data_IF_085199142804
#
_entry.id   IF_085199142804
#
_cell.length_a   1.000
_cell.length_b   1.000
_cell.length_c   1.000
_cell.angle_alpha   90.00
_cell.angle_beta   90.00
_cell.angle_gamma   90.00
#
_symmetry.space_group_name_H-M   'P 1'
#
loop_
_entity.id
_entity.type
_entity.pdbx_description
1 polymer ?
#
# COMPACT_ATOMS: atom_id res chain seq x y z
N UNK A 1 -35.37 -88.74 -24.28
CA UNK A 1 -35.46 -89.25 -23.18
C UNK A 1 -34.88 -88.61 -22.13
N UNK A 2 -36.41 -88.05 -21.01
CA UNK A 2 -36.11 -87.90 -19.63
C UNK A 2 -34.83 -87.19 -19.44
N UNK A 3 -35.10 -86.17 -18.22
CA UNK A 3 -35.03 -86.49 -16.93
C UNK A 3 -33.32 -85.94 -16.50
N UNK A 4 -32.89 -85.35 -15.52
CA UNK A 4 -33.66 -84.91 -14.48
C UNK A 4 -32.24 -83.59 -13.44
N UNK A 5 -33.21 -82.89 -13.00
CA UNK A 5 -31.94 -81.76 -12.18
C UNK A 5 -31.57 -82.55 -11.22
N UNK A 6 -30.11 -81.47 -10.75
CA UNK A 6 -30.15 -81.34 -9.31
C UNK A 6 -29.27 -80.02 -8.96
N UNK A 7 -29.77 -79.07 -8.15
CA UNK A 7 -28.95 -77.72 -7.72
C UNK A 7 -28.01 -78.72 -6.10
N UNK A 8 -26.61 -77.94 -6.16
CA UNK A 8 -26.61 -78.00 -4.77
C UNK A 8 -25.52 -76.49 -4.21
N UNK A 9 -25.60 -75.52 -3.56
CA UNK A 9 -25.43 -74.48 -3.25
C UNK A 9 -24.14 -74.69 -2.59
N UNK A 10 -22.90 -73.74 -2.50
CA UNK A 10 -21.95 -73.66 -1.61
C UNK A 10 -21.37 -72.22 -1.36
N UNK A 11 -21.69 -72.30 -0.24
CA UNK A 11 -21.32 -70.56 0.44
C UNK A 11 -20.15 -70.53 0.74
N UNK A 12 -19.34 -69.27 -0.34
CA UNK A 12 -17.82 -69.43 -0.23
C UNK A 12 -17.68 -67.65 0.57
N UNK A 13 -17.22 -67.82 1.68
CA UNK A 13 -16.85 -66.75 2.94
C UNK A 13 -15.37 -65.94 2.19
N UNK A 14 -15.49 -65.01 2.27
CA UNK A 14 -14.80 -64.07 1.69
C UNK A 14 -14.33 -63.00 2.79
N UNK A 15 -13.32 -63.43 3.01
CA UNK A 15 -12.61 -62.49 4.45
C UNK A 15 -12.10 -60.94 2.94
N UNK A 16 -12.84 -60.04 3.73
CA UNK A 16 -12.11 -58.95 2.99
C UNK A 16 -11.13 -57.89 4.03
N UNK A 17 -9.69 -57.80 3.26
CA UNK A 17 -8.94 -56.98 4.17
C UNK A 17 -9.17 -55.48 3.69
N UNK A 18 -9.51 -55.09 4.89
CA UNK A 18 -10.02 -53.13 3.99
C UNK A 18 -8.54 -52.61 4.41
N UNK A 19 -8.09 -52.56 3.60
CA UNK A 19 -6.33 -51.46 3.61
C UNK A 19 -7.20 -49.84 4.14
N UNK A 20 -7.19 -49.39 5.17
CA UNK A 20 -7.08 -48.10 5.02
C UNK A 20 -6.23 -47.00 4.79
N UNK A 21 -7.01 -46.27 4.05
CA UNK A 21 -6.78 -45.04 3.00
C UNK A 21 -6.81 -43.96 4.25
N UNK A 22 -5.09 -43.72 4.46
CA UNK A 22 -4.77 -42.53 5.62
C UNK A 22 -4.84 -41.38 4.75
N UNK A 23 -6.33 -40.47 4.68
CA UNK A 23 -6.60 -39.70 3.71
C UNK A 23 -5.81 -38.43 4.83
N UNK A 24 -4.21 -37.77 4.39
CA UNK A 24 -3.84 -37.09 5.02
C UNK A 24 -4.74 -35.28 4.65
N UNK A 25 -5.31 -35.24 5.85
CA UNK A 25 -5.87 -33.77 5.41
C UNK A 25 -4.55 -32.52 5.52
N UNK A 26 -4.46 -32.17 4.81
CA UNK A 26 -3.19 -30.97 4.50
C UNK A 26 -4.14 -29.85 5.57
N UNK A 27 -3.70 -29.82 6.61
CA UNK A 27 -4.48 -28.80 7.54
C UNK A 27 -3.50 -27.09 6.49
N UNK A 28 -4.39 -26.82 5.88
CA UNK A 28 -4.55 -25.36 5.24
C UNK A 28 -4.26 -24.52 6.45
N UNK A 29 -3.37 -23.89 7.15
CA UNK A 29 -2.68 -22.91 8.11
C UNK A 29 -2.92 -22.14 7.13
N UNK A 30 -4.06 -21.17 8.38
CA UNK A 30 -4.72 -19.76 8.25
C UNK A 30 -3.34 -18.43 7.66
N UNK A 31 -3.44 -18.10 6.32
CA UNK A 31 -2.86 -17.01 6.40
C UNK A 31 -2.37 -15.89 7.46
N UNK A 32 -1.25 -15.43 8.16
CA UNK A 32 -0.89 -14.65 9.10
C UNK A 32 -1.36 -13.41 8.85
N UNK A 33 -1.79 -12.37 9.81
CA UNK A 33 -1.38 -11.06 9.28
C UNK A 33 -0.49 -10.18 8.87
N UNK A 34 0.46 -9.42 8.14
CA UNK A 34 1.74 -9.07 7.66
C UNK A 34 1.76 -7.63 8.36
N UNK A 35 2.31 -7.59 9.49
CA UNK A 35 2.67 -6.00 9.85
C UNK A 35 3.96 -5.43 9.78
N UNK A 36 4.02 -4.48 9.97
CA UNK A 36 5.55 -3.49 10.09
C UNK A 36 5.64 -2.32 10.30
N UNK A 37 6.60 -2.23 11.74
CA UNK A 37 6.53 -0.79 11.69
C UNK A 37 8.19 -0.46 12.05
N UNK A 38 8.41 0.57 10.64
CA UNK A 38 10.07 1.44 10.81
C UNK A 38 10.17 2.59 11.10
N UNK A 39 11.38 3.19 12.28
CA UNK A 39 11.24 4.52 12.44
C UNK A 39 12.43 4.44 12.26
N UNK A 40 12.88 5.47 11.04
CA UNK A 40 14.55 6.27 11.23
C UNK A 40 14.61 6.92 11.65
N UNK A 41 15.96 7.75 12.43
CA UNK A 41 16.16 9.35 12.44
C UNK A 41 16.52 9.93 11.40
N UNK A 42 15.98 10.72 10.83
CA UNK A 42 15.60 11.45 9.70
C UNK A 42 17.56 11.65 9.08
N UNK A 43 18.06 12.25 9.48
CA UNK A 43 19.58 12.90 9.26
C UNK A 43 20.36 11.72 9.34
N UNK A 44 20.41 11.04 10.50
CA UNK A 44 22.03 9.65 10.40
C UNK A 44 21.12 8.98 9.72
N UNK A 45 20.27 8.44 9.85
CA UNK A 45 19.34 6.92 9.17
C UNK A 45 19.59 5.75 10.41
N UNK A 46 19.64 6.09 11.34
CA UNK A 46 20.16 5.45 12.05
C UNK A 46 18.55 4.42 13.03
N UNK A 47 18.24 3.72 12.56
CA UNK A 47 16.99 2.76 13.06
C UNK A 47 16.88 2.60 14.46
N UNK A 48 15.64 3.95 14.37
CA UNK A 48 15.31 3.94 15.91
C UNK A 48 14.20 2.93 16.23
N UNK A 49 13.30 2.09 15.40
CA UNK A 49 12.69 1.00 15.86
C UNK A 49 12.51 0.30 14.52
N UNK A 50 12.74 -1.05 14.14
CA UNK A 50 12.21 -1.79 13.26
C UNK A 50 11.29 -2.54 14.07
N UNK A 51 10.29 -3.53 13.29
CA UNK A 51 9.72 -4.71 13.75
C UNK A 51 8.73 -5.00 12.77
N UNK A 52 8.67 -6.45 12.50
CA UNK A 52 7.75 -7.26 11.24
C UNK A 52 8.75 -7.85 10.41
N UNK A 53 7.77 -7.74 9.19
CA UNK A 53 7.94 -7.98 7.27
C UNK A 53 8.37 -6.47 6.87
N UNK A 54 9.72 -6.05 7.25
CA UNK A 54 9.31 -5.05 6.90
C UNK A 54 10.30 -4.78 5.46
N UNK A 55 10.45 -6.01 5.03
CA UNK A 55 12.03 -6.14 3.46
C UNK A 55 10.98 -6.49 2.12
N UNK A 56 9.58 -7.01 2.59
CA UNK A 56 8.73 -7.24 1.71
C UNK A 56 7.82 -5.62 0.78
N UNK A 57 8.19 -5.97 -0.83
CA UNK A 57 7.23 -5.35 -1.27
C UNK A 57 5.70 -4.92 -1.39
N UNK A 58 4.84 -4.13 -1.46
CA UNK A 58 3.09 -4.11 -1.59
C UNK A 58 3.28 -3.22 -1.91
N UNK A 59 1.81 -3.11 -2.48
CA UNK A 59 1.31 -1.90 -3.70
C UNK A 59 1.44 -1.02 -2.39
N UNK A 60 1.64 0.35 -3.15
CA UNK A 60 1.68 1.64 -2.03
C UNK A 60 0.33 2.16 -1.52
N UNK A 61 -0.79 2.17 -2.73
CA UNK A 61 -1.68 2.50 -2.78
C UNK A 61 -2.13 3.93 -2.72
N UNK A 62 -2.61 5.09 -1.86
CA UNK A 62 -2.28 6.06 -2.00
C UNK A 62 -1.23 7.23 -1.35
N UNK A 63 -0.20 5.77 -0.75
CA UNK A 63 0.94 6.81 -0.34
C UNK A 63 1.71 7.72 -1.33
N UNK A 64 1.28 6.57 -2.71
CA UNK A 64 2.09 7.06 -3.91
C UNK A 64 2.03 8.09 -4.73
N UNK A 65 1.05 8.97 -3.88
CA UNK A 65 0.40 10.75 -3.90
C UNK A 65 1.20 11.76 -3.54
N UNK A 66 2.33 10.82 -2.43
CA UNK A 66 3.49 11.69 -2.09
C UNK A 66 4.85 11.63 -3.21
N UNK A 67 5.18 10.72 -4.07
CA UNK A 67 5.99 10.60 -5.26
C UNK A 67 5.18 11.72 -6.90
N UNK A 68 3.77 11.48 -6.84
CA UNK A 68 3.00 12.04 -7.92
C UNK A 68 3.31 13.75 -7.54
N UNK A 69 3.50 13.46 -6.31
CA UNK A 69 3.13 15.47 -5.78
C UNK A 69 5.10 16.05 -6.25
N UNK A 70 5.82 15.25 -6.08
CA UNK A 70 6.75 15.55 -6.16
C UNK A 70 7.35 15.85 -7.59
N UNK A 71 6.62 14.74 -8.48
CA UNK A 71 6.78 14.77 -9.37
C UNK A 71 5.86 16.21 -10.33
N UNK A 72 4.82 16.27 -10.35
CA UNK A 72 3.81 17.49 -10.54
C UNK A 72 4.31 18.47 -10.22
N UNK A 73 5.05 19.09 -8.75
CA UNK A 73 5.47 20.37 -8.64
C UNK A 73 6.79 20.24 -9.20
N UNK A 74 7.79 19.37 -9.48
CA UNK A 74 8.92 19.21 -10.71
C UNK A 74 8.58 19.77 -12.25
N UNK A 75 7.63 18.86 -12.51
CA UNK A 75 7.57 19.37 -13.67
C UNK A 75 6.38 20.90 -13.75
N UNK A 76 6.28 21.46 -13.45
CA UNK A 76 5.84 22.65 -13.26
C UNK A 76 3.93 22.53 -13.20
N UNK A 77 3.35 20.88 -13.34
CA UNK A 77 1.69 20.85 -13.56
C UNK A 77 1.02 20.89 -12.00
N UNK A 78 1.58 20.87 -11.22
CA UNK A 78 1.40 21.65 -9.96
C UNK A 78 2.26 23.04 -9.41
N UNK A 79 1.48 23.84 -9.49
CA UNK A 79 2.27 25.08 -8.95
C UNK A 79 2.41 25.56 -7.35
N UNK A 80 0.95 25.46 -6.29
CA UNK A 80 1.22 25.89 -4.97
C UNK A 80 0.09 24.77 -4.93
N UNK A 81 0.30 25.25 -3.16
CA UNK A 81 -0.88 24.36 -2.46
C UNK A 81 -2.34 24.37 -3.28
N UNK A 82 -2.94 25.19 -3.85
CA UNK A 82 -4.38 25.79 -3.90
C UNK A 82 -4.31 25.72 -5.59
N UNK A 83 -3.71 25.57 -6.40
CA UNK A 83 -3.05 25.69 -7.70
C UNK A 83 -2.21 24.55 -8.66
N UNK A 84 -2.94 23.74 -10.02
CA UNK A 84 -4.10 24.04 -10.41
C UNK A 84 -5.72 23.48 -9.49
N UNK A 85 -6.88 24.24 -9.53
CA UNK A 85 -8.22 23.25 -9.07
C UNK A 85 -8.74 23.11 -10.19
N UNK A 86 -9.19 21.80 -10.32
CA UNK A 86 -9.44 20.91 -10.98
C UNK A 86 -11.55 19.83 -10.98
N UNK A 87 -12.18 20.40 -11.91
CA UNK A 87 -13.46 19.81 -11.57
C UNK A 87 -13.45 18.57 -12.01
N UNK A 88 -14.27 17.92 -10.89
CA UNK A 88 -14.70 16.56 -11.16
C UNK A 88 -15.21 16.56 -12.53
N UNK A 89 -15.08 15.78 -13.34
CA UNK A 89 -15.84 15.37 -14.63
C UNK A 89 -16.13 13.88 -14.55
N UNK A 90 -17.72 13.42 -14.94
CA UNK A 90 -18.21 12.41 -14.76
C UNK A 90 -17.75 10.81 -15.86
N UNK A 91 -16.84 11.38 -16.42
CA UNK A 91 -15.89 9.98 -17.05
C UNK A 91 -14.89 9.68 -16.04
N UNK A 92 -14.52 10.36 -15.32
CA UNK A 92 -13.59 9.97 -13.95
C UNK A 92 -14.24 8.69 -13.76
N UNK A 93 -15.17 8.36 -13.42
CA UNK A 93 -16.63 7.45 -13.26
C UNK A 93 -15.73 6.76 -11.09
N UNK A 94 -15.81 8.29 -10.45
CA UNK A 94 -15.91 7.97 -9.43
C UNK A 94 -16.26 7.81 -8.31
N UNK A 95 -16.24 6.92 -6.53
CA UNK A 95 -16.88 7.30 -5.55
C UNK A 95 -17.46 8.59 -5.17
N UNK A 96 -19.06 8.91 -4.69
CA UNK A 96 -19.63 10.10 -4.73
C UNK A 96 -18.31 10.82 -3.65
N UNK A 97 -17.47 10.64 -2.55
CA UNK A 97 -16.91 10.98 -2.08
C UNK A 97 -15.49 11.82 -2.61
N UNK A 98 -15.63 11.41 -4.29
CA UNK A 98 -14.26 12.01 -4.70
C UNK A 98 -14.98 12.95 -5.96
N UNK A 99 -16.22 13.03 -6.10
CA UNK A 99 -17.53 13.59 -6.96
C UNK A 99 -16.81 15.16 -6.75
N UNK A 100 -15.79 16.14 -6.72
CA UNK A 100 -15.87 17.18 -6.77
C UNK A 100 -14.67 18.10 -7.02
N UNK A 101 -14.67 19.23 -6.97
CA UNK A 101 -13.42 20.13 -7.62
C UNK A 101 -12.50 19.59 -6.81
N UNK A 102 -11.15 19.96 -6.69
CA UNK A 102 -9.76 19.18 -6.34
C UNK A 102 -8.73 20.20 -6.61
N UNK A 103 -7.97 20.27 -5.85
CA UNK A 103 -6.76 21.42 -5.44
C UNK A 103 -5.79 20.09 -5.03
N UNK A 104 -4.76 20.67 -5.20
CA UNK A 104 -3.25 19.92 -4.11
C UNK A 104 -3.12 19.40 -3.05
N UNK A 105 -4.15 20.54 -2.15
CA UNK A 105 -4.33 20.58 -0.66
C UNK A 105 -5.74 19.63 -0.40
N UNK A 106 -6.56 19.50 -1.18
CA UNK A 106 -7.83 18.63 -1.04
C UNK A 106 -7.59 17.33 -1.52
N UNK A 107 -6.44 17.37 -2.63
CA UNK A 107 -6.09 16.03 -3.29
C UNK A 107 -5.45 14.98 -2.52
N UNK A 108 -4.22 15.50 -1.60
CA UNK A 108 -3.73 14.78 -0.35
C UNK A 108 -4.51 14.42 0.57
N UNK A 109 -5.24 15.51 1.01
CA UNK A 109 -5.91 15.55 2.36
C UNK A 109 -7.33 14.43 2.13
N UNK A 110 -8.26 14.09 1.18
CA UNK A 110 -8.96 13.70 0.60
C UNK A 110 -8.96 12.11 0.33
N UNK A 111 -7.21 12.56 -0.47
CA UNK A 111 -6.82 11.04 -1.16
C UNK A 111 -7.49 10.71 -2.28
N UNK A 112 -7.93 12.04 -3.17
CA UNK A 112 -8.77 12.03 -4.72
C UNK A 112 -7.97 11.22 -5.61
N UNK A 113 -8.05 10.13 -6.14
CA UNK A 113 -7.76 8.95 -7.26
C UNK A 113 -7.60 9.99 -8.34
N UNK A 114 -8.92 10.44 -8.97
CA UNK A 114 -8.86 11.08 -10.08
C UNK A 114 -8.00 12.29 -10.59
N UNK A 115 -7.70 12.86 -9.18
CA UNK A 115 -7.17 13.67 -9.50
C UNK A 115 -5.23 13.57 -9.73
N UNK A 116 -5.28 12.46 -8.58
CA UNK A 116 -3.31 11.85 -9.40
C UNK A 116 -3.44 11.32 -10.75
N UNK A 117 -4.59 10.78 -11.28
CA UNK A 117 -4.50 10.15 -12.58
C UNK A 117 -4.33 11.49 -13.69
N UNK A 118 -4.76 12.31 -13.40
CA UNK A 118 -5.38 13.93 -13.87
C UNK A 118 -3.27 14.06 -14.25
N UNK A 119 -2.82 14.12 -13.16
CA UNK A 119 -1.41 14.48 -13.11
C UNK A 119 -0.29 13.71 -13.88
N UNK A 120 -0.80 12.28 -13.89
CA UNK A 120 0.09 11.73 -14.19
C UNK A 120 0.11 11.20 -16.10
N UNK A 121 -1.30 11.65 -16.00
CA UNK A 121 -1.86 11.89 -17.84
C UNK A 121 -0.82 13.25 -18.08
N UNK A 122 -1.16 14.26 -17.49
CA UNK A 122 -0.30 15.19 -18.10
C UNK A 122 1.34 15.38 -18.06
N UNK A 123 2.15 14.62 -17.26
CA UNK A 123 3.19 13.98 -16.63
C UNK A 123 3.41 13.09 -18.20
N UNK A 124 2.75 12.46 -18.44
CA UNK A 124 3.07 11.27 -19.50
C UNK A 124 3.75 10.29 -19.42
N UNK A 125 3.63 8.99 -20.12
CA UNK A 125 4.20 7.93 -19.64
C UNK A 125 5.48 7.74 -19.82
N UNK A 126 6.62 8.63 -19.98
CA UNK A 126 8.18 8.39 -20.42
C UNK A 126 8.45 9.28 -19.24
N UNK A 127 8.15 9.95 -18.71
CA UNK A 127 8.35 10.99 -17.42
C UNK A 127 7.83 10.66 -16.55
N UNK A 128 6.75 9.84 -16.65
CA UNK A 128 6.62 9.04 -15.39
C UNK A 128 7.53 7.80 -14.47
N UNK A 129 7.37 7.42 -16.03
CA UNK A 129 8.62 6.24 -15.51
C UNK A 129 10.06 6.37 -15.49
N UNK A 130 10.52 7.08 -15.65
CA UNK A 130 11.68 7.92 -15.68
C UNK A 130 12.00 8.57 -14.21
N UNK A 131 11.03 9.40 -13.80
CA UNK A 131 10.56 9.86 -12.00
C UNK A 131 10.54 8.61 -11.05
N UNK A 132 9.71 7.44 -11.47
CA UNK A 132 9.94 6.31 -10.20
C UNK A 132 11.32 5.98 -10.53
N UNK A 133 12.14 5.43 -11.68
CA UNK A 133 13.58 5.32 -11.61
C UNK A 133 14.12 5.96 -10.79
N UNK A 134 14.15 7.54 -11.41
CA UNK A 134 15.21 8.46 -10.93
C UNK A 134 14.81 8.51 -8.76
N UNK A 135 13.43 8.09 -8.37
CA UNK A 135 13.52 8.44 -7.23
C UNK A 135 13.94 6.87 -6.63
N UNK A 136 14.10 5.79 -7.38
CA UNK A 136 14.49 4.25 -6.56
C UNK A 136 13.46 4.02 -6.02
N UNK A 137 11.85 3.59 -6.54
CA UNK A 137 10.79 3.83 -5.56
C UNK A 137 10.22 2.03 -6.10
N UNK A 138 11.03 1.64 -5.06
CA UNK A 138 10.26 0.30 -5.30
C UNK A 138 10.80 -0.78 -6.41
N UNK A 139 10.17 -1.52 -6.69
CA UNK A 139 10.41 -2.37 -7.46
C UNK A 139 10.49 -1.09 -9.61
N UNK A 140 9.82 -0.04 -9.51
CA UNK A 140 9.77 0.59 -10.51
C UNK A 140 9.03 0.17 -11.75
N UNK A 141 7.77 -0.47 -11.42
CA UNK A 141 6.94 -1.52 -12.24
C UNK A 141 5.93 -0.49 -12.49
N UNK A 142 5.47 0.10 -13.44
CA UNK A 142 4.69 1.34 -13.81
C UNK A 142 4.03 0.87 -14.94
N UNK A 143 4.38 -0.80 -15.06
CA UNK A 143 3.63 -1.27 -16.60
C UNK A 143 2.47 -1.42 -16.61
N UNK A 144 1.93 -1.31 -15.15
CA UNK A 144 0.18 -2.01 -15.55
C UNK A 144 0.03 -3.31 -14.84
N UNK A 145 -0.83 -3.81 -14.55
CA UNK A 145 -0.80 -5.26 -14.04
C UNK A 145 -2.18 -5.85 -13.82
N UNK A 146 -1.94 -6.95 -13.13
CA UNK A 146 -3.41 -8.07 -13.50
C UNK A 146 -4.67 -7.43 -13.43
N UNK A 147 -5.26 -7.75 -14.36
CA UNK A 147 -7.02 -6.92 -15.02
C UNK A 147 -6.62 -5.96 -15.96
N UNK A 148 -5.57 -6.45 -16.09
CA UNK A 148 -5.45 -4.94 -17.65
C UNK A 148 -5.68 -3.81 -17.04
N UNK A 149 -5.37 -3.51 -15.89
CA UNK A 149 -5.00 -2.00 -15.38
C UNK A 149 -4.08 -1.26 -15.69
N UNK A 150 -4.25 -0.03 -16.07
CA UNK A 150 -3.17 0.97 -17.19
C UNK A 150 -2.29 1.26 -16.06
N UNK A 151 -0.95 1.13 -16.92
CA UNK A 151 0.08 1.34 -16.10
C UNK A 151 0.72 3.53 -15.56
N UNK A 152 -0.45 4.00 -16.60
CA UNK A 152 -0.21 5.43 -16.05
C UNK A 152 -0.62 5.64 -15.04
N UNK A 153 -2.11 5.14 -15.25
CA UNK A 153 -3.00 5.63 -13.52
C UNK A 153 -3.63 4.73 -12.53
N UNK A 154 -3.15 3.45 -12.72
CA UNK A 154 -3.40 2.92 -12.23
C UNK A 154 -2.24 1.60 -11.11
N UNK A 155 -0.78 1.71 -11.61
CA UNK A 155 0.37 1.11 -11.73
C UNK A 155 0.63 0.67 -9.60
N UNK A 156 0.02 2.11 -9.51
CA UNK A 156 0.02 2.08 -7.72
C UNK A 156 -1.22 1.56 -7.13
N UNK A 157 -2.44 0.74 -7.74
CA UNK A 157 -3.53 0.59 -7.19
C UNK A 157 -3.90 -0.71 -7.18
N UNK A 158 -3.27 -1.72 -5.99
CA UNK A 158 -3.18 -2.67 -6.77
C UNK A 158 -2.13 -3.58 -7.54
N UNK A 159 -1.31 -2.96 -8.06
CA UNK A 159 -1.47 -3.53 -9.51
C UNK A 159 0.27 -3.38 -9.51
N UNK A 160 1.19 -3.41 -10.43
CA UNK A 160 2.74 -3.41 -10.51
C UNK A 160 3.32 -2.75 -9.87
N UNK A 161 3.05 -1.75 -9.56
CA UNK A 161 4.40 -1.20 -8.42
C UNK A 161 3.84 -1.33 -7.10
N UNK A 162 5.18 -2.13 -6.58
CA UNK A 162 5.30 -2.32 -4.91
C UNK A 162 6.33 -1.81 -4.44
N UNK A 163 6.26 -1.52 -3.12
CA UNK A 163 7.76 -0.90 -2.39
C UNK A 163 7.58 -1.59 -0.88
N UNK A 164 8.51 -1.99 -0.63
CA UNK A 164 8.49 -2.26 0.72
C UNK A 164 8.63 -1.04 2.00
N UNK A 165 8.34 -1.30 3.25
CA UNK A 165 8.63 -0.27 4.23
C UNK A 165 9.78 0.19 4.36
N UNK A 166 11.04 -0.99 4.50
CA UNK A 166 12.00 -0.28 4.47
C UNK A 166 12.51 0.78 3.14
N UNK A 167 11.78 -0.37 1.86
CA UNK A 167 12.33 1.27 0.93
C UNK A 167 11.36 2.43 1.32
N UNK A 168 10.13 3.09 1.92
CA UNK A 168 9.77 4.02 1.90
C UNK A 168 9.97 4.44 2.78
N UNK A 169 11.04 4.48 3.77
CA UNK A 169 11.77 5.09 5.39
C UNK A 169 12.88 5.79 4.09
N UNK A 170 13.59 4.39 3.47
CA UNK A 170 14.59 5.43 2.74
C UNK A 170 14.38 6.14 1.40
N UNK A 171 13.13 5.90 0.89
CA UNK A 171 12.66 6.85 -0.04
C UNK A 171 12.59 8.91 0.82
N UNK A 172 11.33 8.39 1.61
CA UNK A 172 11.38 9.64 2.35
C UNK A 172 12.72 9.93 3.22
N UNK A 173 13.45 9.13 3.70
CA UNK A 173 14.64 9.95 3.84
C UNK A 173 15.77 10.89 2.73
N UNK A 174 16.04 10.09 1.42
CA UNK A 174 16.17 11.12 0.19
C UNK A 174 15.20 12.01 0.33
N UNK A 175 13.94 12.24 0.56
CA UNK A 175 13.00 13.66 -0.49
C UNK A 175 13.45 14.16 0.84
N UNK A 176 13.48 14.48 2.47
CA UNK A 176 13.68 15.06 3.43
C UNK A 176 15.54 15.84 3.35
N UNK A 177 16.36 14.91 2.47
CA UNK A 177 17.61 15.20 3.24
C UNK A 177 17.80 16.00 1.52
N UNK A 178 16.73 15.96 0.64
CA UNK A 178 16.89 16.96 -1.28
C UNK A 178 17.89 16.21 -1.56
N UNK A 179 18.05 14.80 -1.47
CA UNK A 179 18.58 14.02 -2.25
C UNK A 179 18.17 13.32 -3.93
N UNK A 180 16.40 13.67 -3.49
CA UNK A 180 16.24 13.17 -5.21
C UNK A 180 16.23 13.91 -6.08
N UNK A 181 16.25 13.63 -7.37
CA UNK A 181 16.18 14.18 -8.26
C UNK A 181 15.64 15.14 -8.70
N UNK A 182 15.13 16.08 -8.10
CA UNK A 182 14.31 16.88 -8.24
C UNK A 182 14.56 18.60 -7.51
N UNK A 183 13.76 19.63 -8.26
CA UNK A 183 14.11 21.03 -7.70
C UNK A 183 13.63 21.12 -5.90
N UNK A 184 14.36 21.98 -5.23
CA UNK A 184 14.04 22.18 -4.09
C UNK A 184 12.81 23.12 -3.87
N UNK A 185 12.02 23.74 -4.66
CA UNK A 185 10.96 24.18 -4.75
C UNK A 185 10.16 23.09 -4.84
N UNK A 186 9.79 21.96 -5.68
CA UNK A 186 9.32 20.42 -5.96
C UNK A 186 9.20 19.58 -3.95
N UNK A 187 10.48 20.20 -3.33
CA UNK A 187 10.71 19.20 -1.85
C UNK A 187 9.57 20.25 -1.04
N UNK A 188 9.76 21.68 -1.06
CA UNK A 188 8.78 22.73 -0.03
C UNK A 188 7.46 22.48 0.00
N UNK A 189 7.13 22.95 -1.97
CA UNK A 189 5.13 22.29 -2.44
C UNK A 189 4.93 21.28 -1.88
N UNK A 190 5.82 20.11 -1.99
CA UNK A 190 5.22 19.03 -1.80
C UNK A 190 5.02 18.67 -0.13
N UNK A 191 5.77 18.94 0.65
CA UNK A 191 5.77 19.33 2.04
C UNK A 191 4.55 20.05 2.79
N UNK A 192 4.12 21.70 1.90
CA UNK A 192 3.45 22.13 2.24
C UNK A 192 1.76 21.34 2.20
N UNK A 193 1.58 20.57 1.16
CA UNK A 193 0.40 19.87 0.78
C UNK A 193 0.41 18.38 1.73
N UNK A 194 1.34 18.12 2.85
CA UNK A 194 1.07 16.60 3.01
C UNK A 194 -0.23 16.91 4.48
N UNK A 195 -0.81 16.19 4.72
CA UNK A 195 -0.98 16.03 5.80
C UNK A 195 -0.74 15.93 7.06
N UNK A 196 -1.28 16.97 8.44
CA UNK A 196 -0.56 17.70 9.13
C UNK A 196 -1.49 16.47 10.61
N UNK A 197 -1.29 15.97 11.47
CA UNK A 197 -1.55 15.44 12.59
C UNK A 197 -0.70 15.89 14.15
N UNK A 198 -1.25 16.06 15.02
CA UNK A 198 -0.49 15.97 16.44
C UNK A 198 -0.47 14.71 17.05
N UNK A 199 0.97 14.26 17.42
CA UNK A 199 0.64 13.37 18.54
C UNK A 199 1.43 14.01 19.82
N UNK A 200 1.40 12.80 20.95
CA UNK A 200 1.68 13.21 22.30
C UNK A 200 3.21 13.65 22.26
N UNK A 201 3.49 14.19 23.31
CA UNK A 201 4.89 14.74 23.77
C UNK A 201 5.14 15.60 22.51
N UNK A 202 4.34 16.08 22.35
CA UNK A 202 4.60 17.95 21.39
C UNK A 202 5.10 17.30 19.87
N UNK A 203 4.86 16.27 19.63
CA UNK A 203 5.25 15.87 18.20
C UNK A 203 4.49 15.97 17.33
N UNK A 204 4.44 16.72 15.74
CA UNK A 204 3.78 16.97 14.63
C UNK A 204 3.96 16.03 14.11
N UNK A 205 2.78 14.82 13.16
CA UNK A 205 3.54 14.36 11.94
C UNK A 205 2.53 14.70 10.94
N UNK A 206 3.44 14.37 9.98
CA UNK A 206 3.12 14.53 8.80
C UNK A 206 3.07 13.26 7.55
N UNK A 207 1.83 13.34 7.22
CA UNK A 207 2.10 11.70 6.72
C UNK A 207 0.93 11.75 5.45
N UNK A 208 1.03 10.13 5.00
CA UNK A 208 0.05 9.85 3.69
C UNK A 208 -0.51 8.63 4.21
N UNK A 209 -1.65 8.01 4.42
CA UNK A 209 -2.51 6.71 4.55
C UNK A 209 -2.24 6.12 2.96
N UNK A 210 -2.07 5.02 3.05
CA UNK A 210 -2.51 4.21 2.15
C UNK A 210 -3.84 2.95 2.31
N UNK A 211 -4.67 2.92 1.35
CA UNK A 211 -5.98 1.66 1.63
C UNK A 211 -5.59 0.38 0.11
N UNK A 212 -6.22 -0.58 0.32
CA UNK A 212 -6.67 -1.28 -0.60
C UNK A 212 -6.73 -3.15 -0.22
N UNK A 213 -6.38 -3.87 -1.47
CA UNK A 213 -6.66 -5.46 -1.06
C UNK A 213 -5.54 -5.78 -1.60
N UNK A 214 -4.72 -6.99 -0.91
CA UNK A 214 -3.97 -7.51 -1.86
C UNK A 214 -4.85 -8.22 -3.11
N UNK A 215 -3.69 -9.39 -3.75
CA UNK A 215 -4.83 -9.80 -4.65
C UNK A 215 -4.71 -11.25 -4.45
N UNK A 216 -5.40 -12.12 -4.81
CA UNK A 216 -5.67 -13.61 -5.07
C UNK A 216 -4.70 -14.32 -6.41
N UNK A 217 -4.41 -15.56 -6.23
CA UNK A 217 -3.51 -16.38 -7.18
C UNK A 217 -3.99 -15.68 -8.67
N UNK A 218 -5.37 -15.74 -8.72
CA UNK A 218 -6.11 -15.36 -9.97
C UNK A 218 -5.88 -13.93 -10.32
N UNK A 219 -5.25 -12.67 -9.35
CA UNK A 219 -5.38 -11.44 -9.59
C UNK A 219 -6.41 -10.74 -9.86
N UNK A 220 -7.30 -11.25 -9.22
CA UNK A 220 -8.72 -10.45 -8.58
C UNK A 220 -8.28 -9.62 -7.62
N UNK A 221 -8.85 -8.63 -6.87
CA UNK A 221 -8.60 -8.23 -5.21
C UNK A 221 -9.31 -9.19 -4.46
N UNK A 222 -8.75 -9.48 -3.07
CA UNK A 222 -9.02 -10.28 -2.47
C UNK A 222 -9.45 -9.45 -1.18
N UNK A 223 -10.55 -9.10 -0.96
CA UNK A 223 -11.57 -8.92 0.09
C UNK A 223 -11.01 -9.27 1.39
N UNK A 224 -10.66 -10.47 1.75
CA UNK A 224 -10.32 -10.89 2.76
C UNK A 224 -9.09 -10.50 3.07
N UNK A 225 -8.29 -9.86 2.43
CA UNK A 225 -7.05 -9.37 2.55
C UNK A 225 -6.60 -7.82 2.47
N UNK A 226 -6.97 -6.94 3.21
CA UNK A 226 -6.91 -5.22 2.98
C UNK A 226 -5.85 -4.99 3.57
N UNK A 227 -5.45 -4.22 2.70
CA UNK A 227 -3.99 -3.83 3.37
C UNK A 227 -4.01 -2.09 3.57
N UNK A 228 -3.04 -1.48 4.56
CA UNK A 228 -3.36 -0.26 5.25
C UNK A 228 -1.57 -0.06 5.27
N UNK A 229 -1.75 1.22 4.53
CA UNK A 229 -0.35 2.11 5.07
C UNK A 229 -0.81 3.10 5.55
N UNK A 230 1.17 3.98 6.36
CA UNK A 230 0.71 5.00 7.12
C UNK A 230 2.24 5.09 7.24
N UNK A 231 2.97 6.22 5.78
CA UNK A 231 3.93 6.52 5.46
C UNK A 231 4.39 8.13 6.20
N UNK A 232 5.37 8.72 6.16
CA UNK A 232 5.80 10.17 6.34
C UNK A 232 6.92 10.31 7.10
N UNK A 233 6.79 11.20 7.68
CA UNK A 233 8.13 12.09 9.37
C UNK A 233 7.47 12.55 10.03
N UNK A 234 7.74 13.15 11.23
CA UNK A 234 7.16 13.82 12.57
C UNK A 234 8.55 14.48 12.76
N UNK A 235 8.35 15.40 13.82
CA UNK A 235 9.03 16.36 14.14
C UNK A 235 8.85 16.78 15.48
N UNK A 236 9.72 17.01 16.23
CA UNK A 236 9.62 17.45 17.47
C UNK A 236 11.37 18.39 17.96
N UNK A 237 11.21 19.26 18.15
CA UNK A 237 11.91 20.11 18.88
C UNK A 237 13.42 20.01 17.95
N UNK A 238 13.08 20.09 16.75
CA UNK A 238 14.13 19.88 15.87
C UNK A 238 14.84 18.51 15.80
N UNK A 239 14.34 17.93 15.92
CA UNK A 239 14.17 16.01 15.71
C UNK A 239 13.18 15.67 14.63
N UNK A 240 13.98 15.26 13.59
CA UNK A 240 12.94 14.83 12.68
C UNK A 240 13.43 13.15 12.59
N UNK A 241 12.13 12.23 12.38
CA UNK A 241 12.07 10.67 12.04
C UNK A 241 11.64 10.65 10.72
N UNK A 242 11.75 9.32 9.94
CA UNK A 242 10.76 9.51 9.11
C UNK A 242 10.23 7.99 9.97
N UNK A 243 9.05 7.63 8.57
CA UNK A 243 8.21 6.14 9.34
C UNK A 243 8.07 5.80 8.19
N UNK A 244 7.43 3.75 8.34
CA UNK A 244 6.50 3.34 7.33
C UNK A 244 5.81 2.48 8.27
N UNK A 245 4.58 2.53 8.53
CA UNK A 245 3.71 1.42 9.15
C UNK A 245 2.83 1.04 8.33
N UNK A 246 2.49 -0.63 8.20
CA UNK A 246 1.87 -1.60 6.91
C UNK A 246 1.14 -2.48 8.36
N UNK A 247 -0.38 -2.60 7.31
CA UNK A 247 -0.76 -3.89 7.71
C UNK A 247 -1.17 -4.37 6.62
N UNK A 248 -0.85 -5.52 5.94
CA UNK A 248 -2.00 -6.68 5.39
C UNK A 248 -2.35 -7.50 6.28
N UNK A 249 -3.89 -7.27 6.61
CA UNK A 249 -4.50 -7.78 7.89
C UNK A 249 -5.49 -9.46 6.90
N UNK A 250 -5.72 -10.13 7.88
CA UNK A 250 -6.90 -11.42 7.33
C UNK A 250 -8.30 -11.50 7.69
N UNK A 251 -8.35 -10.31 8.45
CA UNK A 251 -9.68 -9.53 8.89
C UNK A 251 -10.41 -8.50 8.06
N UNK A 252 -11.72 -8.79 7.65
CA UNK A 252 -12.32 -6.99 7.03
C UNK A 252 -12.62 -5.91 7.96
N UNK A 253 -12.52 -4.90 7.68
CA UNK A 253 -12.56 -3.47 8.06
C UNK A 253 -13.71 -3.16 7.47
N UNK A 254 -14.86 -2.73 8.89
CA UNK A 254 -15.93 -2.43 8.15
C UNK A 254 -16.57 -0.97 8.59
N UNK A 255 -16.02 -0.71 9.57
CA UNK A 255 -16.32 1.05 10.62
C UNK A 255 -15.59 1.55 10.71
N UNK A 256 -14.10 1.57 9.48
CA UNK A 256 -13.40 2.51 9.20
C UNK A 256 -12.14 1.68 8.21
N UNK A 257 -11.76 2.73 6.87
CA UNK A 257 -10.56 2.51 6.24
C UNK A 257 -9.14 1.39 7.21
N UNK A 258 -9.05 0.38 6.69
CA UNK A 258 -7.84 -0.28 7.63
C UNK A 258 -6.19 1.34 7.45
N UNK A 259 -5.74 1.84 6.93
CA UNK A 259 -5.32 2.81 6.56
C UNK A 259 -5.44 3.73 7.85
N UNK A 260 -6.56 4.11 8.40
CA UNK A 260 -7.05 4.58 9.68
C UNK A 260 -6.62 4.27 10.88
N UNK A 261 -6.83 3.23 11.10
CA UNK A 261 -6.32 1.77 12.01
C UNK A 261 -4.93 1.81 11.81
N UNK A 262 -3.79 2.02 10.78
CA UNK A 262 -2.51 1.82 10.95
C UNK A 262 -2.40 3.51 11.12
N UNK A 263 -2.79 4.62 10.56
CA UNK A 263 -2.44 5.44 11.10
C UNK A 263 -2.21 6.16 12.50
N UNK A 264 -3.68 5.72 13.21
CA UNK A 264 -4.13 6.50 14.23
C UNK A 264 -2.82 5.59 15.23
N UNK A 265 -2.92 3.95 15.08
CA UNK A 265 -1.62 3.57 16.04
C UNK A 265 -0.50 3.85 15.92
N UNK A 266 -0.11 4.43 14.82
CA UNK A 266 1.02 4.82 14.84
C UNK A 266 1.31 6.14 15.16
N UNK A 267 0.42 7.07 15.18
CA UNK A 267 0.25 7.71 16.00
C UNK A 267 0.49 8.12 17.84
N UNK A 268 -0.23 7.71 17.93
CA UNK A 268 -0.48 7.05 19.42
C UNK A 268 0.74 6.06 19.71
N UNK A 269 1.57 5.25 18.86
CA UNK A 269 2.54 4.65 19.18
C UNK A 269 4.19 5.64 19.42
N UNK A 270 4.39 6.38 18.23
CA UNK A 270 5.39 7.43 17.73
C UNK A 270 6.00 7.98 18.90
N UNK A 271 5.97 8.31 20.24
CA UNK A 271 6.42 8.99 21.24
C UNK A 271 7.36 8.02 21.36
N UNK A 272 7.27 6.67 21.94
CA UNK A 272 7.91 5.40 22.38
C UNK A 272 8.85 5.17 21.31
N UNK A 273 8.31 5.06 20.00
CA UNK A 273 8.94 4.35 18.94
C UNK A 273 10.16 5.22 18.32
N UNK A 274 10.08 6.75 18.72
CA UNK A 274 11.06 7.28 18.39
C UNK A 274 11.98 7.75 19.09
N UNK A 275 11.92 7.14 20.39
CA UNK A 275 12.82 6.74 21.44
C UNK A 275 13.31 8.51 22.21
N UNK A 276 13.75 7.67 23.47
CA UNK A 276 14.10 9.66 24.84
C UNK A 276 15.17 9.69 23.84
N UNK A 277 15.64 11.28 24.30
CA UNK A 277 17.08 11.46 23.44
C UNK A 277 18.21 11.17 24.69
#
# INVERSE_FOLDING_TARGET
MAQRRFFLSTLCLSLSLAAGLLVHAEQTKAAEPVRCTVVLDAASGKALHRSGTCDVGFYPQSTFKLPIAMMGYDAGILIDEHNPRWDYQAKFNRSEREQKATDPTIWERDSIVWYSQEITRRLGKKAFADYVRGFDYGNHDVSGGPGGTDGLTESWLSSSLKISPDQQVDFLRRFMSGRLPISPEAVKLTQAIVPTFPAADGWTVHGKTGAGWLRTKAGKPDRSRPLGWFVGWAEKDGRQVVFARLLADTKRHTEQPISYTVRDGLIADLPGLAGTR
#
